data_IF_659039852722
#
_entry.id   IF_659039852722
#
_cell.length_a   1.000
_cell.length_b   1.000
_cell.length_c   1.000
_cell.angle_alpha   90.00
_cell.angle_beta   90.00
_cell.angle_gamma   90.00
#
_symmetry.space_group_name_H-M   'P 1'
#
loop_
_entity.id
_entity.type
_entity.pdbx_description
1 polymer ?
#
# COMPACT_ATOMS: atom_id res chain seq x y z
N UNK A 1 21.51 -11.23 26.91
CA UNK A 1 20.67 -11.87 25.52
C UNK A 1 19.12 -11.58 25.94
N UNK A 2 19.21 -10.51 25.42
CA UNK A 2 17.19 -10.42 25.91
C UNK A 2 16.88 -9.04 25.07
N UNK A 3 17.81 -8.45 24.07
CA UNK A 3 16.60 -7.25 23.29
C UNK A 3 15.97 -7.80 22.03
N UNK A 4 16.01 -9.13 21.93
CA UNK A 4 15.09 -9.70 20.04
C UNK A 4 13.52 -9.52 20.78
N UNK A 5 13.34 -9.57 21.76
CA UNK A 5 11.85 -9.50 22.10
C UNK A 5 11.49 -8.18 22.10
N UNK A 6 11.55 -7.26 22.89
CA UNK A 6 11.35 -6.13 22.75
C UNK A 6 10.98 -5.46 21.40
N UNK A 7 11.83 -5.65 20.13
CA UNK A 7 11.86 -5.44 19.25
C UNK A 7 10.68 -5.93 18.43
N UNK A 8 10.22 -6.97 18.79
CA UNK A 8 9.69 -7.73 17.99
C UNK A 8 8.03 -7.00 18.47
N UNK A 9 7.59 -6.49 19.63
CA UNK A 9 6.77 -5.67 20.13
C UNK A 9 6.58 -3.95 19.60
N UNK A 10 7.16 -4.00 19.38
CA UNK A 10 6.85 -2.45 19.17
C UNK A 10 6.89 -2.28 16.87
N UNK A 11 6.76 -3.65 16.33
CA UNK A 11 6.85 -3.43 15.00
C UNK A 11 5.29 -4.40 14.96
N UNK A 12 4.32 -4.71 15.91
CA UNK A 12 3.28 -5.51 15.85
C UNK A 12 2.43 -4.49 16.07
N UNK A 13 2.32 -3.31 16.68
CA UNK A 13 1.16 -2.60 17.13
C UNK A 13 0.78 -1.81 15.74
N UNK A 14 1.38 -1.32 14.93
CA UNK A 14 0.92 -0.57 14.19
C UNK A 14 0.05 -1.35 13.06
N UNK A 15 0.12 -2.92 13.06
CA UNK A 15 -0.84 -3.65 12.16
C UNK A 15 -1.83 -4.32 13.13
N UNK A 16 -2.37 -3.75 14.11
CA UNK A 16 -3.66 -4.37 15.32
C UNK A 16 -4.64 -2.95 14.43
N UNK A 17 -3.97 -1.78 14.47
CA UNK A 17 -5.17 -0.64 14.56
C UNK A 17 -5.78 -0.40 13.32
N UNK A 18 -5.23 -1.08 11.99
CA UNK A 18 -5.83 -1.00 10.48
C UNK A 18 -6.98 -1.97 10.75
N UNK A 19 -7.36 -2.76 11.49
CA UNK A 19 -8.61 -3.36 11.55
C UNK A 19 -9.92 -3.00 12.26
N UNK A 20 -9.92 -1.73 12.84
CA UNK A 20 -10.89 -1.05 13.58
C UNK A 20 -12.15 -0.72 12.52
N UNK A 21 -12.90 -1.78 11.58
CA UNK A 21 -13.76 -1.43 10.46
C UNK A 21 -14.80 -0.34 11.81
N UNK A 22 -15.83 0.37 11.38
CA UNK A 22 -17.10 1.44 12.03
C UNK A 22 -17.97 0.60 11.91
N UNK A 23 -18.37 0.26 13.43
CA UNK A 23 -19.30 -0.30 13.72
C UNK A 23 -21.27 -0.03 13.49
N UNK A 24 -21.03 -0.05 12.38
CA UNK A 24 -22.39 0.59 12.37
C UNK A 24 -23.80 -0.38 12.88
N UNK A 25 -23.76 0.45 14.39
CA UNK A 25 -24.87 -0.15 15.02
C UNK A 25 -25.88 -0.26 14.60
N UNK A 26 -26.95 -0.68 14.35
CA UNK A 26 -28.47 -0.18 13.72
C UNK A 26 -29.49 -0.12 14.90
N UNK A 27 -30.04 1.08 14.72
CA UNK A 27 -30.95 2.27 15.37
C UNK A 27 -31.92 1.06 16.28
N UNK A 28 -31.99 0.71 17.52
CA UNK A 28 -33.34 0.24 17.57
C UNK A 28 -32.94 0.34 19.70
N UNK A 29 -33.79 1.49 20.00
CA UNK A 29 -34.26 1.73 21.37
C UNK A 29 -33.38 2.24 22.40
N UNK A 30 -33.50 3.27 23.08
CA UNK A 30 -32.70 4.29 23.46
C UNK A 30 -32.68 3.44 24.95
N UNK A 31 -31.09 2.91 25.09
CA UNK A 31 -31.10 2.55 26.59
C UNK A 31 -29.99 3.52 27.03
N UNK A 32 -30.49 3.94 28.38
CA UNK A 32 -30.43 4.94 29.30
C UNK A 32 -28.57 4.80 29.59
N UNK A 33 -27.33 3.81 28.83
CA UNK A 33 -26.61 3.94 29.10
C UNK A 33 -25.78 4.46 27.52
N UNK A 34 -26.58 4.27 26.48
CA UNK A 34 -26.21 5.00 25.16
C UNK A 34 -25.56 6.44 25.41
N UNK A 35 -26.30 7.02 25.94
CA UNK A 35 -25.27 8.63 26.43
C UNK A 35 -24.30 8.35 26.32
N UNK A 36 -23.52 7.86 27.52
CA UNK A 36 -22.39 7.71 27.92
C UNK A 36 -21.38 7.06 27.41
N UNK A 37 -22.15 5.66 26.11
CA UNK A 37 -21.35 5.25 25.68
C UNK A 37 -20.67 5.67 24.02
N UNK A 38 -21.77 6.65 23.50
CA UNK A 38 -21.54 7.53 22.36
C UNK A 38 -20.70 9.02 22.84
N UNK A 39 -21.15 9.49 24.14
CA UNK A 39 -20.18 10.78 24.57
C UNK A 39 -18.64 10.03 24.40
N UNK A 40 -18.47 8.62 24.45
CA UNK A 40 -17.13 8.20 24.27
C UNK A 40 -16.77 8.17 22.79
N UNK A 41 -17.25 7.59 21.95
CA UNK A 41 -17.47 7.45 20.47
C UNK A 41 -16.99 8.87 20.43
N UNK A 42 -17.80 9.73 20.45
CA UNK A 42 -17.70 10.75 20.04
C UNK A 42 -15.71 11.24 20.45
N UNK A 43 -15.54 11.18 21.66
CA UNK A 43 -14.53 11.86 22.25
C UNK A 43 -13.36 11.41 21.80
N UNK A 44 -13.10 9.81 20.87
CA UNK A 44 -12.44 8.99 20.57
C UNK A 44 -12.44 9.41 18.98
N UNK A 45 -13.40 9.73 18.09
CA UNK A 45 -13.35 10.22 16.95
C UNK A 45 -13.68 11.72 16.81
N UNK A 46 -13.70 12.40 18.00
CA UNK A 46 -13.97 14.20 17.37
C UNK A 46 -12.14 15.13 18.14
N UNK A 47 -12.56 16.13 17.96
CA UNK A 47 -11.79 17.15 17.67
C UNK A 47 -10.60 16.84 19.10
N UNK A 48 -10.84 16.60 20.62
CA UNK A 48 -10.28 16.35 21.35
C UNK A 48 -9.02 15.26 21.15
N UNK A 49 -9.31 13.88 20.23
CA UNK A 49 -8.58 13.13 19.92
C UNK A 49 -7.48 13.80 18.77
N UNK A 50 -7.99 14.29 17.66
CA UNK A 50 -7.08 15.23 16.87
C UNK A 50 -5.86 15.92 17.61
N UNK A 51 -6.34 16.85 18.71
CA UNK A 51 -5.28 17.75 19.23
C UNK A 51 -4.69 16.74 20.34
N UNK A 52 -4.46 15.87 20.27
CA UNK A 52 -3.99 14.46 21.58
C UNK A 52 -3.03 13.91 20.54
N UNK A 53 -3.15 13.84 19.27
CA UNK A 53 -2.67 13.29 18.10
C UNK A 53 -1.54 14.16 17.63
N UNK A 54 -2.00 15.43 17.79
CA UNK A 54 -0.84 16.30 16.86
C UNK A 54 0.10 16.26 18.39
N UNK A 55 -0.69 16.85 19.56
CA UNK A 55 0.81 16.89 20.92
C UNK A 55 1.79 15.71 20.73
N UNK A 56 0.94 14.78 20.67
CA UNK A 56 1.97 13.24 20.36
C UNK A 56 3.24 13.58 19.61
N UNK A 57 2.57 13.64 17.97
CA UNK A 57 3.33 14.09 16.79
C UNK A 57 4.76 15.02 17.06
N UNK A 58 4.28 16.16 18.12
CA UNK A 58 4.96 17.32 18.51
C UNK A 58 5.80 16.78 19.42
N UNK A 59 5.93 15.93 20.18
CA UNK A 59 6.76 15.42 21.15
C UNK A 59 7.95 14.32 20.43
N UNK A 60 6.84 13.22 19.93
CA UNK A 60 7.94 12.69 18.86
C UNK A 60 9.11 13.16 17.88
N UNK A 61 8.61 13.97 17.23
CA UNK A 61 9.48 15.12 16.37
C UNK A 61 10.50 15.67 17.25
N UNK A 62 10.48 16.45 18.32
CA UNK A 62 11.13 17.23 19.62
C UNK A 62 11.58 16.43 20.28
N UNK A 63 11.38 14.88 20.58
CA UNK A 63 12.47 13.65 21.10
C UNK A 63 13.16 13.44 19.90
N UNK A 64 13.35 13.46 18.32
CA UNK A 64 14.00 13.21 17.99
C UNK A 64 14.83 14.52 17.45
N UNK A 65 14.32 15.76 17.28
CA UNK A 65 15.34 16.50 17.49
C UNK A 65 16.83 16.50 18.32
N UNK A 66 15.92 16.40 19.81
CA UNK A 66 16.74 17.20 20.85
C UNK A 66 17.83 15.58 21.38
N UNK A 67 17.55 14.48 20.78
CA UNK A 67 18.46 13.71 20.50
C UNK A 67 18.71 12.59 22.06
N UNK A 68 17.49 12.02 22.05
CA UNK A 68 17.72 10.66 22.75
C UNK A 68 18.77 9.70 22.52
N UNK A 69 18.42 9.06 20.90
CA UNK A 69 19.03 8.47 20.24
C UNK A 69 19.13 8.51 18.74
N UNK A 70 19.19 10.01 18.60
CA UNK A 70 18.78 10.51 17.06
C UNK A 70 20.00 10.08 16.06
N UNK A 71 20.95 9.25 16.11
CA UNK A 71 21.48 8.52 15.36
C UNK A 71 21.48 7.35 14.81
N UNK A 72 20.62 6.40 15.35
CA UNK A 72 19.64 5.21 15.65
C UNK A 72 18.84 5.34 14.87
N UNK A 73 18.05 6.72 15.40
CA UNK A 73 16.43 6.80 14.64
C UNK A 73 16.82 6.81 13.24
N UNK A 74 17.94 7.84 12.59
CA UNK A 74 18.17 8.68 11.29
C UNK A 74 18.76 7.19 10.56
N UNK A 75 19.53 6.61 11.16
CA UNK A 75 19.87 5.64 10.46
C UNK A 75 18.76 4.09 9.64
N UNK A 76 17.79 4.15 10.90
CA UNK A 76 16.71 3.27 10.01
C UNK A 76 16.11 4.13 9.30
N UNK A 77 15.88 5.34 9.53
CA UNK A 77 15.09 6.19 8.87
C UNK A 77 15.51 6.11 7.66
N UNK A 78 16.44 6.60 7.08
CA UNK A 78 17.26 6.34 5.92
C UNK A 78 16.89 4.97 5.37
N UNK A 79 17.33 4.11 6.30
CA UNK A 79 16.88 2.29 5.64
C UNK A 79 15.46 2.22 4.86
N UNK A 80 14.66 3.06 5.05
CA UNK A 80 13.51 2.85 4.91
C UNK A 80 12.92 3.62 3.82
N UNK A 81 13.83 4.93 3.79
CA UNK A 81 13.52 5.49 2.79
C UNK A 81 14.29 5.15 1.69
N UNK A 82 15.22 4.65 1.83
CA UNK A 82 16.21 3.85 0.71
C UNK A 82 15.26 2.72 -0.31
N UNK A 83 14.94 1.66 0.87
CA UNK A 83 14.06 0.56 0.53
C UNK A 83 12.60 1.29 -0.40
N UNK A 84 11.63 2.50 0.07
CA UNK A 84 10.73 2.53 -0.66
C UNK A 84 10.98 3.45 -1.70
N UNK A 85 12.33 4.00 -1.83
CA UNK A 85 12.93 5.01 -2.78
C UNK A 85 13.36 3.80 -3.51
N UNK A 86 14.00 3.01 -3.96
CA UNK A 86 14.32 1.78 -4.75
C UNK A 86 12.75 1.35 -5.25
N UNK A 87 11.54 1.02 -3.98
CA UNK A 87 11.04 0.09 -5.22
C UNK A 87 10.27 1.18 -6.32
N UNK A 88 9.76 2.12 -5.64
CA UNK A 88 9.19 3.91 -6.17
C UNK A 88 9.80 3.56 -7.64
N UNK A 89 11.14 3.60 -7.56
CA UNK A 89 11.96 3.97 -8.31
C UNK A 89 11.72 2.60 -9.67
N UNK A 90 12.00 1.09 -8.93
CA UNK A 90 11.94 -0.18 -9.45
C UNK A 90 10.43 0.43 -10.48
N UNK A 91 9.43 0.44 -10.19
CA UNK A 91 7.98 1.11 -11.00
C UNK A 91 8.38 1.19 -12.05
N UNK A 92 9.06 2.69 -12.65
CA UNK A 92 9.52 3.24 -13.35
C UNK A 92 10.39 2.46 -14.29
N UNK A 93 11.20 1.67 -13.66
CA UNK A 93 12.45 1.12 -14.75
C UNK A 93 11.63 -0.16 -15.19
N UNK A 94 10.62 -0.37 -14.64
CA UNK A 94 9.95 -1.97 -14.72
C UNK A 94 8.72 -1.04 -16.04
N UNK A 95 8.46 0.05 -16.09
CA UNK A 95 7.17 0.42 -17.00
C UNK A 95 8.27 0.84 -18.48
N UNK A 96 9.50 1.20 -18.10
CA UNK A 96 10.11 1.49 -19.48
C UNK A 96 10.24 0.27 -20.42
N UNK A 97 10.35 -0.98 -19.49
CA UNK A 97 11.00 -2.09 -20.28
C UNK A 97 9.41 -2.59 -20.32
N UNK A 98 8.41 -2.92 -19.96
CA UNK A 98 7.21 -3.31 -20.04
C UNK A 98 6.36 -2.81 -21.29
N UNK A 99 6.16 -1.12 -21.47
CA UNK A 99 5.91 -0.92 -22.60
C UNK A 99 6.50 -1.17 -23.53
N UNK A 100 7.90 -1.38 -24.19
CA UNK A 100 8.64 -1.59 -24.79
C UNK A 100 8.73 -3.03 -25.44
N UNK A 101 8.10 -3.81 -24.54
CA UNK A 101 8.07 -5.55 -25.06
C UNK A 101 6.85 -5.54 -26.58
N UNK A 102 8.13 -5.76 -27.73
CA UNK A 102 7.48 -6.12 -28.90
C UNK A 102 6.35 -7.22 -28.75
N UNK A 103 4.86 -6.43 -29.65
CA UNK A 103 4.29 -7.29 -29.58
C UNK A 103 4.62 -8.26 -31.47
N UNK A 104 5.22 -9.48 -30.93
CA UNK A 104 5.50 -9.90 -31.53
C UNK A 104 4.35 -10.42 -32.76
N UNK A 105 4.41 -9.24 -34.01
CA UNK A 105 3.09 -9.35 -34.60
C UNK A 105 2.51 -11.64 -35.09
N UNK A 106 1.73 -11.29 -34.94
CA UNK A 106 1.05 -13.18 -35.23
C UNK A 106 1.66 -12.84 -36.76
N UNK A 107 2.32 -14.17 -36.71
CA UNK A 107 2.71 -14.39 -37.96
C UNK A 107 1.70 -14.97 -39.08
N UNK A 108 1.78 -14.03 -39.90
CA UNK A 108 0.14 -13.57 -40.93
C UNK A 108 -0.38 -14.74 -41.16
N UNK A 109 -1.54 -14.92 -41.16
CA UNK A 109 -2.43 -15.65 -41.72
C UNK A 109 -1.79 -16.53 -43.06
N UNK A 110 -1.16 -16.91 -43.12
CA UNK A 110 -1.08 -17.60 -44.25
C UNK A 110 -2.12 -18.48 -44.99
N UNK A 111 -2.99 -17.50 -45.43
CA UNK A 111 -4.29 -17.16 -46.45
C UNK A 111 -3.28 -18.11 -47.53
N UNK A 112 -3.48 -19.24 -47.78
CA UNK A 112 -3.47 -20.04 -49.08
C UNK A 112 -4.31 -20.01 -49.73
N UNK A 113 -4.41 -19.17 -50.70
CA UNK A 113 -5.39 -18.93 -51.97
C UNK A 113 -4.61 -19.67 -53.26
N UNK A 114 -5.37 -20.89 -53.30
CA UNK A 114 -4.78 -21.61 -54.10
C UNK A 114 -5.30 -21.25 -55.01
N UNK A 115 -3.88 -20.65 -55.80
CA UNK A 115 -3.40 -19.96 -57.56
C UNK A 115 -4.21 -20.86 -58.63
N UNK A 116 -5.53 -21.02 -58.52
CA UNK A 116 -5.49 -21.36 -60.24
C UNK A 116 -5.06 -21.34 -61.44
N UNK A 117 -4.18 -21.83 -61.50
CA UNK A 117 -3.33 -23.06 -62.89
C UNK A 117 -4.41 -23.27 -63.49
N UNK A 118 -4.90 -22.48 -64.74
CA UNK A 118 -5.89 -22.71 -65.73
C UNK A 118 -5.15 -22.97 -67.26
N UNK A 119 -5.33 -24.18 -67.50
CA UNK A 119 -5.15 -24.75 -69.31
C UNK A 119 -3.51 -25.77 -69.33
N UNK A 120 -4.18 -26.41 -69.47
CA UNK A 120 -3.57 -26.93 -71.37
C UNK A 120 -4.17 -28.26 -71.50
N UNK A 121 -4.92 -27.82 -72.86
CA UNK A 121 -5.69 -28.99 -73.56
C UNK A 121 -4.87 -29.13 -74.50
N UNK A 122 -4.47 -31.11 -74.38
CA UNK A 122 -4.35 -31.92 -75.50
C UNK A 122 -4.33 -33.13 -75.65
N UNK A 123 -5.04 -33.81 -76.09
CA UNK A 123 -4.58 -34.31 -77.34
C UNK A 123 -5.81 -35.34 -77.29
N UNK A 124 -6.76 -35.59 -78.58
CA UNK A 124 -7.58 -36.92 -78.74
C UNK A 124 -8.48 -36.79 -80.25
#
# INVERSE_FOLDING_TARGET
MSHKKWFALFSTVPIILLSVAPALASSGSSLPWEGPLEQIQESITGPVAGYIALAAVAIAGGMLIFGGELNDFARRLVYVVLVAGILLGATTIVGLFGATGASVGVPGELTLTPSSGTKDGADG
#
